data_IF_500839931350
#
_entry.id   IF_500839931350
#
_cell.length_a   1.000
_cell.length_b   1.000
_cell.length_c   1.000
_cell.angle_alpha   90.00
_cell.angle_beta   90.00
_cell.angle_gamma   90.00
#
_symmetry.space_group_name_H-M   'P 1'
#
loop_
_entity.id
_entity.type
_entity.pdbx_description
1 polymer ?
#
# COMPACT_ATOMS: atom_id res chain seq x y z
N UNK A 1 -28.98 23.54 25.56
CA UNK A 1 -29.53 23.35 24.50
C UNK A 1 -29.61 22.02 24.33
N UNK A 2 -30.66 21.70 23.01
CA UNK A 2 -30.51 20.52 22.35
C UNK A 2 -29.40 20.58 21.39
N UNK A 3 -28.71 19.61 20.93
CA UNK A 3 -27.99 20.13 19.55
C UNK A 3 -28.87 20.26 18.35
N UNK A 4 -28.38 20.89 17.81
CA UNK A 4 -28.89 21.35 16.13
C UNK A 4 -28.28 20.88 15.17
N UNK A 5 -29.31 20.42 14.52
CA UNK A 5 -28.39 20.15 12.50
C UNK A 5 -28.52 21.60 11.95
N UNK A 6 -27.56 21.71 11.55
CA UNK A 6 -27.28 23.04 9.89
C UNK A 6 -28.17 22.48 8.45
N UNK A 7 -28.46 23.12 7.89
CA UNK A 7 -28.91 22.48 6.47
C UNK A 7 -27.99 21.91 6.02
N UNK A 8 -26.71 22.19 5.73
CA UNK A 8 -25.84 21.06 5.18
C UNK A 8 -26.16 20.08 5.21
N UNK A 9 -25.95 19.33 7.06
CA UNK A 9 -26.15 17.99 8.02
C UNK A 9 -27.51 17.63 7.30
N UNK A 10 -28.99 18.75 7.52
CA UNK A 10 -30.17 17.86 6.90
C UNK A 10 -30.14 17.47 5.98
N UNK A 11 -29.65 18.32 4.63
CA UNK A 11 -28.97 17.62 3.03
C UNK A 11 -28.41 16.22 3.05
N UNK A 12 -27.53 16.39 3.71
CA UNK A 12 -26.46 15.00 3.74
C UNK A 12 -26.93 14.01 4.42
N UNK A 13 -27.92 13.87 5.35
CA UNK A 13 -28.47 13.06 6.17
C UNK A 13 -29.70 12.69 4.95
N UNK A 14 -30.15 13.33 3.81
CA UNK A 14 -31.37 12.53 3.04
C UNK A 14 -30.69 11.85 1.71
N UNK A 15 -29.21 12.31 1.53
CA UNK A 15 -28.71 11.88 0.49
C UNK A 15 -28.41 10.41 0.34
N UNK A 16 -29.81 9.79 -0.47
CA UNK A 16 -29.52 8.30 -0.63
C UNK A 16 -28.60 7.75 -1.40
N UNK A 17 -28.27 8.87 -2.62
CA UNK A 17 -28.02 8.25 -3.83
C UNK A 17 -26.21 8.24 -3.22
N UNK A 18 -25.72 8.91 -2.96
CA UNK A 18 -24.41 8.98 -2.06
C UNK A 18 -24.06 7.21 -2.01
N UNK A 19 -24.84 6.84 -0.66
CA UNK A 19 -24.81 5.74 -0.18
C UNK A 19 -25.23 4.35 -1.12
N UNK A 20 -25.64 4.50 -1.71
CA UNK A 20 -26.17 3.55 -3.01
C UNK A 20 -24.96 3.44 -3.79
N UNK A 21 -24.39 4.56 -4.46
CA UNK A 21 -23.42 4.79 -5.25
C UNK A 21 -22.03 4.12 -4.46
N UNK A 22 -21.86 4.22 -3.39
CA UNK A 22 -20.91 3.77 -2.71
C UNK A 22 -21.12 2.43 -2.32
N UNK A 23 -21.70 1.53 -1.59
CA UNK A 23 -22.09 0.60 -1.95
C UNK A 23 -21.86 -0.25 -3.37
N UNK A 24 -22.02 0.02 -4.47
CA UNK A 24 -21.41 -0.48 -5.72
C UNK A 24 -20.01 -0.06 -5.74
N UNK A 25 -19.67 0.91 -6.03
CA UNK A 25 -18.45 1.28 -5.78
C UNK A 25 -17.47 0.67 -5.49
N UNK A 26 -17.67 0.01 -3.71
CA UNK A 26 -17.10 -0.78 -2.67
C UNK A 26 -17.10 -2.71 -3.35
N UNK A 27 -18.24 -2.92 -4.16
CA UNK A 27 -18.33 -4.51 -4.69
C UNK A 27 -17.33 -4.22 -5.78
N UNK A 28 -17.07 -3.38 -6.73
CA UNK A 28 -16.32 -2.76 -7.67
C UNK A 28 -14.53 -2.68 -7.20
N UNK A 29 -14.66 -2.17 -6.30
CA UNK A 29 -13.05 -1.96 -5.51
C UNK A 29 -12.74 -3.70 -5.04
N UNK A 30 -13.62 -4.40 -4.30
CA UNK A 30 -13.48 -5.68 -3.96
C UNK A 30 -13.20 -6.66 -5.34
N UNK A 31 -13.81 -6.57 -6.44
CA UNK A 31 -13.36 -6.91 -7.81
C UNK A 31 -11.98 -7.06 -7.89
N UNK A 32 -11.69 -5.19 -8.23
CA UNK A 32 -10.68 -5.10 -8.56
C UNK A 32 -9.13 -5.38 -7.77
N UNK A 33 -9.37 -6.27 -6.33
CA UNK A 33 -8.62 -6.99 -5.66
C UNK A 33 -8.48 -7.79 -5.84
N UNK A 34 -9.71 -8.66 -6.26
CA UNK A 34 -9.67 -9.58 -6.52
C UNK A 34 -8.58 -9.99 -8.09
N UNK A 35 -8.86 -9.36 -8.97
CA UNK A 35 -8.33 -9.22 -9.91
C UNK A 35 -6.46 -8.98 -9.97
N UNK A 36 -6.40 -8.22 -8.85
CA UNK A 36 -4.87 -8.05 -8.47
C UNK A 36 -4.37 -8.86 -8.07
N UNK A 37 -5.37 -9.67 -6.73
CA UNK A 37 -4.11 -11.27 -6.54
C UNK A 37 -4.67 -11.80 -7.86
N UNK A 38 -5.31 -12.12 -8.65
CA UNK A 38 -4.28 -13.03 -9.45
C UNK A 38 -3.43 -12.76 -10.22
N UNK A 39 -3.15 -11.44 -10.52
CA UNK A 39 -1.74 -10.92 -11.33
C UNK A 39 -0.85 -10.80 -10.60
N UNK A 40 -0.93 -10.77 -9.30
CA UNK A 40 0.30 -10.64 -8.34
C UNK A 40 0.92 -12.15 -8.00
N UNK A 41 -0.11 -13.03 -8.26
CA UNK A 41 -0.07 -14.52 -7.56
C UNK A 41 0.66 -15.05 -8.93
N UNK A 42 0.88 -14.54 -10.51
CA UNK A 42 2.02 -14.87 -11.22
C UNK A 42 3.28 -14.27 -10.74
N UNK A 43 3.32 -13.26 -10.46
CA UNK A 43 4.67 -12.47 -10.07
C UNK A 43 5.61 -13.48 -8.79
N UNK A 44 4.72 -13.83 -8.00
CA UNK A 44 4.62 -13.92 -6.93
C UNK A 44 5.50 -15.61 -7.13
N UNK A 45 4.74 -16.34 -8.07
CA UNK A 45 4.94 -17.46 -8.26
C UNK A 45 6.47 -17.95 -9.38
N UNK A 46 7.36 -16.65 -10.14
CA UNK A 46 8.40 -16.59 -11.21
C UNK A 46 9.25 -16.11 -10.05
N UNK A 47 8.96 -15.42 -8.94
CA UNK A 47 10.10 -14.40 -8.10
C UNK A 47 10.95 -15.45 -7.31
N UNK A 48 12.16 -15.84 -7.14
CA UNK A 48 12.85 -16.61 -5.56
C UNK A 48 12.68 -14.93 -4.66
N UNK A 49 11.84 -15.10 -3.91
CA UNK A 49 11.18 -14.21 -2.44
C UNK A 49 12.29 -14.87 -1.79
N UNK A 50 12.63 -14.03 -0.73
CA UNK A 50 13.98 -13.90 0.67
C UNK A 50 12.56 -13.46 1.64
N UNK A 51 11.93 -15.00 1.55
CA UNK A 51 10.59 -14.77 3.02
C UNK A 51 11.52 -15.48 4.13
N UNK A 52 10.79 -14.95 5.03
CA UNK A 52 10.46 -15.44 6.49
C UNK A 52 10.56 -16.44 6.81
N UNK A 53 11.57 -17.24 7.82
CA UNK A 53 10.99 -18.50 8.29
C UNK A 53 9.45 -18.66 8.31
N UNK A 54 8.99 -20.01 8.08
CA UNK A 54 6.95 -20.52 8.49
C UNK A 54 6.54 -19.69 7.13
N UNK A 55 6.67 -19.24 6.21
CA UNK A 55 6.47 -17.93 4.93
C UNK A 55 5.32 -18.88 4.20
N UNK A 56 4.07 -18.94 4.60
CA UNK A 56 3.27 -19.12 3.43
C UNK A 56 2.85 -18.50 1.69
N UNK A 57 3.27 -18.97 1.01
CA UNK A 57 3.12 -18.21 -0.43
C UNK A 57 2.08 -17.96 -1.10
N UNK A 58 0.69 -18.86 -0.26
CA UNK A 58 -0.87 -18.83 -0.64
C UNK A 58 -1.20 -17.90 0.20
N UNK A 59 -0.50 -17.22 1.86
CA UNK A 59 -1.37 -16.35 2.10
C UNK A 59 -1.71 -15.44 1.54
N UNK A 60 -2.74 -14.61 1.85
CA UNK A 60 -3.58 -13.74 1.89
C UNK A 60 -4.48 -13.37 2.55
N UNK A 61 -4.65 -11.89 2.30
CA UNK A 61 -6.02 -11.48 3.14
C UNK A 61 -7.03 -10.44 2.51
N UNK A 62 -8.06 -10.25 2.56
CA UNK A 62 -8.84 -9.16 1.94
C UNK A 62 -9.65 -8.38 3.32
N UNK A 63 -9.21 -7.10 3.30
CA UNK A 63 -10.05 -6.54 4.69
C UNK A 63 -11.25 -5.32 4.21
N UNK A 64 -11.91 -4.99 4.15
CA UNK A 64 -13.29 -3.87 4.45
C UNK A 64 -12.87 -3.64 5.94
N UNK A 65 -13.16 -1.95 6.05
CA UNK A 65 -13.15 -1.23 7.10
C UNK A 65 -13.89 0.11 6.52
N UNK A 66 -14.31 1.04 8.00
CA UNK A 66 -15.23 2.06 7.40
C UNK A 66 -14.38 3.44 8.51
N UNK A 67 -13.38 2.75 9.36
CA UNK A 67 -12.55 4.10 9.49
C UNK A 67 -10.96 4.03 9.83
N UNK A 68 -10.66 3.86 8.89
CA UNK A 68 -9.44 4.26 8.67
C UNK A 68 -9.21 6.00 8.55
N UNK A 69 -8.53 6.88 9.69
CA UNK A 69 -9.55 8.23 9.89
C UNK A 69 -10.65 8.62 9.58
N UNK A 70 -11.93 7.82 9.68
CA UNK A 70 -12.74 7.78 9.47
C UNK A 70 -13.65 7.36 8.36
N UNK A 71 -12.84 7.27 7.24
CA UNK A 71 -12.82 6.89 6.00
C UNK A 71 -13.07 5.50 5.73
N UNK A 72 -14.27 4.80 4.51
CA UNK A 72 -13.88 3.58 4.03
C UNK A 72 -12.87 3.18 3.64
N UNK A 73 -12.61 1.90 3.52
CA UNK A 73 -11.02 1.32 3.26
C UNK A 73 -11.42 -0.25 2.33
N UNK A 74 -10.79 -0.62 1.76
CA UNK A 74 -10.21 -1.61 1.45
C UNK A 74 -8.98 -2.49 0.83
N UNK A 75 -8.74 -3.31 1.21
CA UNK A 75 -7.29 -3.37 1.01
C UNK A 75 -6.69 -5.82 0.63
N UNK A 76 -6.14 -5.44 0.03
CA UNK A 76 -5.47 -6.99 -0.12
C UNK A 76 -4.05 -6.85 0.28
N UNK A 77 -3.49 -7.82 0.82
CA UNK A 77 -1.94 -8.20 1.30
C UNK A 77 -2.25 -9.53 0.70
N UNK A 78 -1.38 -9.66 -0.05
CA UNK A 78 -0.60 -10.81 -0.95
C UNK A 78 0.89 -10.33 -1.69
N UNK A 79 2.07 -11.01 -1.14
CA UNK A 79 1.92 -12.27 -0.93
C UNK A 79 1.96 -11.72 1.44
N UNK A 80 1.10 -12.31 2.17
CA UNK A 80 0.94 -12.29 3.58
C UNK A 80 1.51 -12.80 4.38
N UNK A 81 2.66 -12.06 5.07
CA UNK A 81 3.24 -12.79 6.34
C UNK A 81 3.18 -11.73 7.23
N UNK A 82 2.43 -11.91 8.71
CA UNK A 82 2.68 -11.52 9.91
C UNK A 82 2.25 -12.52 11.14
N UNK A 83 3.35 -12.19 11.76
CA UNK A 83 3.83 -13.18 12.82
C UNK A 83 4.82 -12.66 13.85
N UNK A 84 4.75 -12.51 15.10
CA UNK A 84 5.13 -12.14 16.79
C UNK A 84 6.35 -11.14 15.97
N UNK A 85 6.13 -9.81 15.81
CA UNK A 85 6.66 -8.55 15.41
C UNK A 85 7.69 -9.11 14.11
N UNK A 86 7.40 -9.79 12.80
CA UNK A 86 7.98 -9.96 11.65
C UNK A 86 6.71 -9.46 10.64
N UNK A 87 6.64 -8.65 10.25
CA UNK A 87 6.11 -8.31 8.82
C UNK A 87 6.76 -8.76 7.39
N UNK A 88 6.01 -9.49 6.39
CA UNK A 88 6.63 -9.67 5.40
C UNK A 88 5.17 -9.45 4.81
N UNK A 89 4.51 -8.02 3.79
CA UNK A 89 2.98 -8.32 3.20
C UNK A 89 3.81 -7.01 1.89
N UNK A 90 2.54 -7.64 0.89
CA UNK A 90 2.57 -6.53 -0.36
C UNK A 90 1.36 -6.14 0.08
N UNK A 91 0.94 -4.37 0.19
CA UNK A 91 -0.73 -4.11 0.60
C UNK A 91 -0.89 -3.82 -0.97
N UNK A 92 -2.18 -4.06 -1.22
CA UNK A 92 -2.98 -3.06 -1.95
C UNK A 92 -3.93 -2.13 -1.43
N UNK A 93 -3.92 -1.06 -1.01
CA UNK A 93 -5.02 -0.75 -0.71
C UNK A 93 -5.86 0.91 -1.91
N UNK A 94 -7.13 0.47 -1.24
CA UNK A 94 -7.77 1.85 -1.37
C UNK A 94 -8.43 2.24 -0.29
N UNK A 95 -8.17 3.76 -0.38
CA UNK A 95 -8.23 4.48 0.70
C UNK A 95 -9.66 5.37 0.05
N UNK A 96 -10.96 5.46 0.25
CA UNK A 96 -12.02 6.69 0.23
C UNK A 96 -11.64 8.19 0.41
N UNK A 97 -11.81 8.65 -0.79
CA UNK A 97 -11.55 9.84 -0.50
C UNK A 97 -9.91 10.54 -0.54
N UNK A 98 -9.26 9.67 -0.67
CA UNK A 98 -7.83 10.03 -0.57
C UNK A 98 -7.08 9.03 -2.01
N UNK A 99 -6.68 8.17 -1.90
CA UNK A 99 -5.68 7.70 -3.05
C UNK A 99 -5.68 6.02 -2.88
N UNK A 100 -5.28 5.44 -3.84
CA UNK A 100 -5.03 3.40 -3.93
C UNK A 100 -3.65 3.96 -3.79
N UNK A 101 -3.22 3.16 -2.85
CA UNK A 101 -1.67 2.81 -2.33
C UNK A 101 -0.95 1.25 -2.71
N UNK A 102 -0.19 1.15 -2.93
CA UNK A 102 0.76 0.02 -3.02
C UNK A 102 1.81 0.10 -2.18
N UNK A 103 2.05 -1.16 -1.16
CA UNK A 103 2.83 -0.91 -0.13
C UNK A 103 3.54 -2.47 -0.33
N UNK A 104 5.20 -2.21 -0.34
CA UNK A 104 5.72 -3.39 0.55
C UNK A 104 5.79 -3.01 2.05
N UNK A 105 5.90 -4.00 2.58
CA UNK A 105 5.84 -3.51 4.14
C UNK A 105 6.81 -4.63 4.87
N UNK A 106 8.13 -4.33 5.72
CA UNK A 106 8.72 -5.26 5.94
C UNK A 106 9.22 -4.90 7.57
N UNK A 107 9.38 -6.25 8.65
CA UNK A 107 9.89 -5.77 9.56
C UNK A 107 10.15 -6.96 10.21
N UNK A 108 11.00 -6.86 11.44
CA UNK A 108 11.52 -8.32 11.97
C UNK A 108 12.67 -8.54 11.31
N UNK A 109 12.64 -10.25 10.81
CA UNK A 109 14.05 -11.14 10.39
C UNK A 109 14.07 -10.79 9.39
N UNK A 110 15.55 -10.49 8.96
CA UNK A 110 16.28 -10.27 7.64
C UNK A 110 16.12 -8.44 7.42
N UNK A 111 15.19 -7.57 8.43
CA UNK A 111 15.02 -6.28 7.96
C UNK A 111 16.52 -5.69 7.72
N UNK A 112 17.57 -6.17 7.98
CA UNK A 112 19.10 -5.92 7.95
C UNK A 112 19.25 -5.81 6.35
N UNK A 113 19.50 -7.00 6.57
CA UNK A 113 19.10 -7.96 4.40
C UNK A 113 18.65 -7.15 3.47
N UNK A 114 17.36 -6.58 3.77
CA UNK A 114 16.21 -5.23 2.84
C UNK A 114 16.62 -4.36 2.82
N UNK A 115 16.77 -3.83 3.95
CA UNK A 115 18.05 -2.25 3.98
C UNK A 115 19.00 -2.20 2.81
N UNK A 116 19.87 -3.36 3.41
CA UNK A 116 21.16 -3.61 2.40
C UNK A 116 20.85 -3.23 0.92
N UNK A 117 20.18 -4.23 0.32
CA UNK A 117 19.45 -4.44 -0.90
C UNK A 117 18.53 -3.38 -1.29
N UNK A 118 18.10 -2.69 -0.74
CA UNK A 118 17.81 -1.07 -0.97
C UNK A 118 18.81 -0.32 -1.30
N UNK A 119 20.03 -0.13 -0.63
CA UNK A 119 21.03 0.75 -1.06
C UNK A 119 21.86 0.35 -2.22
N UNK A 120 21.78 -1.19 -2.24
CA UNK A 120 22.81 -1.86 -3.12
C UNK A 120 22.01 -1.74 -4.58
N UNK A 121 20.84 -2.06 -4.49
CA UNK A 121 19.80 -2.30 -5.99
C UNK A 121 19.37 -0.64 -6.03
N UNK A 122 19.98 0.59 -5.71
CA UNK A 122 19.06 1.71 -5.26
C UNK A 122 18.70 2.61 -6.54
N UNK A 123 19.76 2.18 -7.78
CA UNK A 123 19.54 2.38 -9.01
C UNK A 123 18.41 2.14 -9.66
N UNK A 124 17.77 0.85 -9.07
CA UNK A 124 16.79 -0.37 -9.99
C UNK A 124 15.59 0.54 -9.43
N UNK A 125 15.53 1.35 -8.11
CA UNK A 125 14.39 1.37 -7.63
C UNK A 125 13.93 3.72 -7.80
N UNK A 126 15.25 3.80 -8.14
CA UNK A 126 14.86 5.45 -7.96
C UNK A 126 14.21 5.59 -9.36
N UNK A 127 13.47 6.46 -9.16
CA UNK A 127 12.59 6.85 -10.48
C UNK A 127 11.31 6.19 -11.03
N UNK A 128 11.21 5.08 -10.37
CA UNK A 128 9.84 3.97 -10.06
C UNK A 128 8.55 4.92 -9.62
N UNK A 129 8.88 5.90 -9.22
CA UNK A 129 7.53 6.38 -8.22
C UNK A 129 7.56 6.08 -6.72
N UNK A 130 8.24 5.40 -6.25
CA UNK A 130 8.41 4.66 -4.93
C UNK A 130 8.62 5.95 -4.06
N UNK A 131 7.94 5.94 -3.03
CA UNK A 131 8.34 6.96 -1.76
C UNK A 131 8.59 5.68 -0.57
N UNK A 132 9.44 6.42 0.11
CA UNK A 132 10.05 5.36 1.60
C UNK A 132 9.21 6.26 2.45
N UNK A 133 8.37 5.74 3.39
CA UNK A 133 7.52 5.89 4.70
C UNK A 133 8.31 6.63 6.00
N UNK A 134 8.06 7.79 6.38
CA UNK A 134 8.88 8.41 7.46
C UNK A 134 8.21 8.30 8.47
N UNK A 135 6.93 7.84 8.83
CA UNK A 135 5.73 7.31 9.64
C UNK A 135 6.65 6.63 11.05
N UNK A 136 6.24 7.11 11.77
CA UNK A 136 6.71 6.30 13.01
C UNK A 136 6.27 4.35 13.36
N UNK A 137 5.23 4.45 12.36
CA UNK A 137 3.91 3.16 13.13
C UNK A 137 3.73 2.69 10.69
N UNK A 138 3.51 1.17 10.79
CA UNK A 138 3.29 0.82 9.52
C UNK A 138 1.86 1.25 8.73
N UNK A 139 1.45 1.74 9.81
CA UNK A 139 -0.35 1.90 9.54
C UNK A 139 -0.84 3.34 8.97
N UNK A 140 0.18 4.34 8.97
CA UNK A 140 -0.08 5.28 8.40
C UNK A 140 0.13 5.60 6.85
N UNK A 141 -0.67 5.93 5.92
CA UNK A 141 -1.03 6.54 4.91
C UNK A 141 -0.71 7.50 3.73
N UNK A 142 -0.66 8.28 4.42
CA UNK A 142 -0.79 9.50 4.05
C UNK A 142 0.77 9.67 2.96
N UNK A 143 0.24 10.79 2.21
CA UNK A 143 1.70 11.10 1.22
C UNK A 143 1.82 12.51 1.38
N UNK A 144 3.16 13.01 1.06
CA UNK A 144 3.82 14.02 0.97
C UNK A 144 4.63 14.47 1.61
N UNK A 145 5.16 15.82 2.05
CA UNK A 145 5.80 16.09 2.99
C UNK A 145 5.81 15.63 4.50
N UNK A 146 6.36 15.40 5.62
CA UNK A 146 6.13 14.76 7.05
C UNK A 146 6.32 13.38 6.41
N UNK A 147 5.30 12.64 5.54
CA UNK A 147 5.37 11.69 5.95
C UNK A 147 5.75 10.56 4.95
N UNK A 148 6.01 11.08 3.81
CA UNK A 148 7.11 10.09 2.61
C UNK A 148 7.99 10.83 1.80
N UNK A 149 8.97 10.21 1.80
CA UNK A 149 10.48 10.42 1.25
C UNK A 149 10.52 9.77 -0.78
N UNK A 150 10.58 10.76 -1.46
CA UNK A 150 10.61 9.62 -3.06
C UNK A 150 11.84 9.26 -2.94
N UNK A 151 11.73 8.42 -3.52
CA UNK A 151 13.33 7.15 -4.34
C UNK A 151 13.18 8.07 -4.98
N UNK A 152 14.07 8.85 -5.17
CA UNK A 152 14.74 9.58 -6.32
C UNK A 152 16.19 9.42 -6.56
N UNK A 153 16.67 9.72 -8.02
CA UNK A 153 18.25 9.27 -8.25
C UNK A 153 19.08 10.06 -6.85
N UNK A 154 19.09 11.22 -6.87
CA UNK A 154 19.77 12.50 -6.10
C UNK A 154 19.43 12.27 -4.50
N UNK A 155 18.51 11.02 -4.32
CA UNK A 155 18.12 10.88 -2.52
C UNK A 155 18.88 9.53 -1.84
N UNK A 156 19.79 9.12 -2.41
CA UNK A 156 20.37 7.59 -1.96
C UNK A 156 20.73 7.82 -0.32
N UNK A 157 21.61 9.09 -0.32
CA UNK A 157 22.10 9.30 1.06
C UNK A 157 20.94 9.48 2.08
N UNK A 158 19.95 10.32 1.80
CA UNK A 158 18.85 10.76 2.63
C UNK A 158 18.07 9.73 3.12
N UNK A 159 18.04 8.42 1.87
CA UNK A 159 17.14 7.23 2.00
C UNK A 159 17.77 6.53 2.98
N UNK A 160 19.90 5.90 2.77
CA UNK A 160 20.18 5.54 3.87
C UNK A 160 20.38 6.25 5.04
N UNK A 161 20.73 7.82 5.28
CA UNK A 161 19.77 7.82 7.03
C UNK A 161 19.02 7.57 7.78
N UNK A 162 17.68 7.36 6.83
CA UNK A 162 16.26 6.97 7.47
C UNK A 162 16.31 5.46 7.59
N UNK A 163 16.77 4.88 6.83
CA UNK A 163 17.08 3.86 7.03
C UNK A 163 17.56 3.18 7.70
N UNK A 164 18.78 3.80 8.58
CA UNK A 164 19.87 3.75 9.65
C UNK A 164 18.67 3.09 10.62
N UNK A 165 18.10 4.19 11.14
CA UNK A 165 17.74 4.19 12.09
C UNK A 165 16.52 3.62 12.38
N UNK A 166 15.83 3.24 11.74
CA UNK A 166 14.12 2.08 11.53
C UNK A 166 14.02 1.26 12.41
N UNK A 167 13.32 0.56 13.08
CA UNK A 167 13.46 -0.96 12.96
C UNK A 167 12.74 -1.98 11.96
N UNK A 168 11.69 -1.01 11.08
CA UNK A 168 10.81 -1.56 10.07
C UNK A 168 11.40 -0.56 8.95
N UNK A 169 10.06 -0.93 7.45
CA UNK A 169 10.70 -0.28 6.27
C UNK A 169 9.34 -0.64 5.37
N UNK A 170 8.54 0.52 4.88
CA UNK A 170 7.51 0.61 4.26
C UNK A 170 7.97 1.61 3.23
N UNK A 171 8.06 0.84 2.27
CA UNK A 171 7.85 1.67 0.86
C UNK A 171 6.49 1.52 -0.01
N UNK A 172 5.96 2.52 -0.47
CA UNK A 172 4.71 3.04 -1.12
C UNK A 172 4.89 3.51 -2.35
N UNK A 173 4.05 3.37 -3.33
CA UNK A 173 3.59 3.69 -4.41
C UNK A 173 1.91 4.24 -4.53
N UNK A 174 1.74 5.28 -4.54
CA UNK A 174 0.44 6.29 -4.47
C UNK A 174 0.04 5.89 -5.87
N UNK A 175 -1.34 6.26 -6.23
CA UNK A 175 -2.05 6.52 -7.39
C UNK A 175 -3.07 7.41 -6.82
N UNK A 176 -3.28 8.42 -7.41
CA UNK A 176 -4.53 9.61 -7.26
C UNK A 176 -5.78 9.07 -7.37
N UNK A 177 -7.15 8.77 -6.94
CA UNK A 177 -8.39 8.84 -7.36
C UNK A 177 -8.95 9.51 -8.41
N UNK A 178 -7.88 10.37 -9.03
CA UNK A 178 -8.48 11.37 -10.57
C UNK A 178 -7.60 11.00 -11.56
N UNK A 179 -6.72 10.09 -10.90
CA UNK A 179 -5.57 9.40 -11.96
C UNK A 179 -6.63 8.57 -13.21
N UNK A 180 -6.35 8.59 -14.47
CA UNK A 180 -7.37 7.78 -15.57
C UNK A 180 -7.17 6.46 -15.38
N UNK A 181 -5.91 6.22 -15.21
CA UNK A 181 -5.92 4.52 -14.72
C UNK A 181 -7.27 3.95 -13.30
N UNK A 182 -7.52 5.15 -12.51
CA UNK A 182 -8.26 4.52 -12.00
C UNK A 182 -9.87 3.91 -12.32
N UNK A 183 -10.06 5.22 -13.59
CA UNK A 183 -11.32 5.41 -13.86
C UNK A 183 -11.60 4.22 -15.13
N UNK A 184 -10.46 3.71 -15.27
CA UNK A 184 -10.48 2.58 -16.44
C UNK A 184 -10.19 1.29 -16.17
N UNK A 185 -10.16 1.18 -14.42
CA UNK A 185 -10.01 -0.18 -13.93
C UNK A 185 -8.48 -0.96 -13.87
N UNK A 186 -7.93 0.16 -14.29
CA UNK A 186 -6.48 -0.55 -14.50
C UNK A 186 -6.00 -0.62 -13.09
N UNK A 187 -6.22 -0.96 -12.06
CA UNK A 187 -5.16 -0.79 -10.49
C UNK A 187 -4.93 -2.14 -10.53
N UNK A 188 -5.44 -3.17 -11.41
CA UNK A 188 -4.13 -4.27 -10.85
C UNK A 188 -3.56 -4.51 -12.06
N UNK A 189 -3.05 -3.76 -12.47
CA UNK A 189 -1.76 -3.71 -13.04
C UNK A 189 -0.79 -2.82 -13.23
N UNK A 190 -1.45 -1.56 -12.16
CA UNK A 190 -0.30 -0.70 -11.27
C UNK A 190 0.07 -1.49 -10.54
N UNK A 191 -0.63 -2.14 -9.56
CA UNK A 191 -0.75 -3.21 -8.71
C UNK A 191 0.87 -4.07 -8.94
N UNK A 192 0.57 -4.55 -10.08
CA UNK A 192 1.12 -5.98 -10.77
C UNK A 192 3.14 -4.78 -11.06
N UNK A 193 2.90 -3.66 -11.41
CA UNK A 193 4.40 -3.14 -11.73
C UNK A 193 4.45 -2.29 -10.71
N UNK A 194 3.96 -2.39 -9.54
CA UNK A 194 4.57 -1.63 -8.53
C UNK A 194 5.37 -2.91 -8.17
N UNK A 195 4.75 -3.98 -7.89
CA UNK A 195 5.03 -5.09 -7.19
C UNK A 195 6.86 -5.46 -7.72
N UNK A 196 6.89 -5.49 -9.17
CA UNK A 196 7.84 -5.62 -10.10
C UNK A 196 8.89 -5.01 -9.58
N UNK A 197 8.63 -3.65 -9.18
CA UNK A 197 9.52 -2.43 -9.04
C UNK A 197 10.05 -2.76 -7.86
N UNK A 198 9.32 -3.48 -6.61
CA UNK A 198 10.45 -3.61 -5.39
C UNK A 198 10.95 -5.13 -5.50
N UNK A 199 10.38 -5.65 -6.25
CA UNK A 199 11.15 -7.28 -6.50
C UNK A 199 12.95 -7.14 -5.90
N UNK A 200 13.36 -6.09 -7.24
CA UNK A 200 15.14 -5.96 -6.27
C UNK A 200 14.89 -5.81 -4.98
N UNK A 201 14.21 -5.06 -3.67
CA UNK A 201 14.41 -5.69 -2.62
C UNK A 201 14.03 -7.06 -2.17
N UNK A 202 13.58 -8.12 -2.23
CA UNK A 202 12.59 -8.96 -1.79
C UNK A 202 13.24 -10.13 -2.58
N UNK A 203 14.21 -10.33 -3.47
CA UNK A 203 14.50 -11.22 -4.36
C UNK A 203 15.80 -11.27 -3.69
N UNK A 204 16.59 -13.09 -4.21
CA UNK A 204 17.77 -13.42 -4.35
C UNK A 204 18.90 -12.46 -5.23
#
# INVERSE_FOLDING_TARGET
MPPQFTDEEAVLMTDRRFFLAKAQIMVKIRQLLTSTHIALKEEVGAASLLTPPDFNPAGCQFVKGESLELFPYQYLDFPKHFQDSNAFTFRTLFWWGHHFACALILEGVGIKQHKARILDRFHQLAGQGLELSLAPTLWEWKQGVGYTLPITHDRKAQIAAVLAERSFVKIVRFLPLTDPLVQSGQMPEFSRQTFRAILPIVTR
#
